data_IF_248099603071
#
_entry.id   IF_248099603071
#
_cell.length_a   1.000
_cell.length_b   1.000
_cell.length_c   1.000
_cell.angle_alpha   90.00
_cell.angle_beta   90.00
_cell.angle_gamma   90.00
#
_symmetry.space_group_name_H-M   'P 1'
#
loop_
_entity.id
_entity.type
_entity.pdbx_description
1 polymer ?
#
# COMPACT_ATOMS: atom_id res chain seq x y z
N UNK A 1 11.77 -20.19 18.87
CA UNK A 1 12.70 -18.85 19.13
C UNK A 1 11.75 -17.79 19.53
N UNK A 2 11.84 -17.20 20.21
CA UNK A 2 11.41 -15.98 20.62
C UNK A 2 10.60 -14.92 19.77
N UNK A 3 9.38 -14.72 19.48
CA UNK A 3 9.55 -13.30 18.33
C UNK A 3 9.72 -12.20 19.19
N UNK A 4 10.76 -11.49 18.59
CA UNK A 4 11.09 -10.46 18.78
C UNK A 4 9.72 -9.51 18.84
N UNK A 5 9.23 -9.04 19.83
CA UNK A 5 8.14 -7.80 19.37
C UNK A 5 8.91 -6.51 18.73
N UNK A 6 8.79 -6.24 17.31
CA UNK A 6 9.10 -5.07 16.85
C UNK A 6 8.25 -3.91 17.27
N UNK A 7 9.38 -3.12 17.67
CA UNK A 7 8.59 -1.64 18.08
C UNK A 7 9.00 -0.57 16.88
N UNK A 8 7.88 0.56 16.89
CA UNK A 8 8.13 1.01 16.01
C UNK A 8 9.99 1.93 15.77
N UNK A 9 10.64 1.80 16.90
CA UNK A 9 11.84 2.77 17.44
C UNK A 9 12.68 1.71 16.70
N UNK A 10 12.49 0.28 17.21
CA UNK A 10 13.96 -1.17 16.53
C UNK A 10 13.32 -0.39 15.03
N UNK A 11 12.42 -0.52 14.23
CA UNK A 11 12.17 -0.26 12.57
C UNK A 11 12.74 0.99 11.72
N UNK A 12 12.41 1.98 13.19
CA UNK A 12 13.12 3.14 12.52
C UNK A 12 14.72 3.36 12.64
N UNK A 13 15.15 2.71 13.66
CA UNK A 13 16.70 2.84 13.85
C UNK A 13 17.25 1.74 12.34
N UNK A 14 16.29 0.92 12.07
CA UNK A 14 16.56 -0.27 11.21
C UNK A 14 16.99 0.59 9.46
N UNK A 15 15.72 1.28 9.28
CA UNK A 15 15.28 1.92 8.07
C UNK A 15 15.65 3.12 8.14
N UNK A 16 15.55 4.41 8.91
CA UNK A 16 15.62 5.42 9.19
C UNK A 16 14.27 5.77 9.29
N UNK A 17 13.48 7.28 9.54
CA UNK A 17 12.48 7.48 10.03
C UNK A 17 11.56 7.34 8.81
N UNK A 18 11.78 8.47 7.67
CA UNK A 18 12.05 8.44 6.01
C UNK A 18 11.33 7.28 5.51
N UNK A 19 12.14 6.24 5.27
CA UNK A 19 11.81 5.36 4.62
C UNK A 19 11.13 4.64 5.47
N UNK A 20 10.96 4.43 6.43
CA UNK A 20 9.72 3.59 7.52
C UNK A 20 8.68 4.28 7.34
N UNK A 21 8.84 5.56 6.99
CA UNK A 21 7.46 6.52 6.65
C UNK A 21 6.62 5.66 5.83
N UNK A 22 7.43 5.71 4.43
CA UNK A 22 7.36 5.21 3.18
C UNK A 22 6.80 4.21 2.48
N UNK A 23 7.39 3.45 3.37
CA UNK A 23 7.29 1.87 3.95
C UNK A 23 5.77 1.93 4.22
N UNK A 24 5.15 2.55 5.84
CA UNK A 24 3.89 2.56 6.37
C UNK A 24 2.80 3.31 5.15
N UNK A 25 2.90 4.21 4.46
CA UNK A 25 2.43 4.34 3.19
C UNK A 25 2.18 3.76 2.40
N UNK A 26 2.65 2.53 1.87
CA UNK A 26 3.08 1.26 1.06
C UNK A 26 1.96 1.02 1.45
N UNK A 27 2.41 -0.18 2.64
CA UNK A 27 1.47 -1.00 3.17
C UNK A 27 -0.12 -0.80 3.51
N UNK A 28 0.01 0.98 4.22
CA UNK A 28 -1.39 0.89 3.75
C UNK A 28 -2.39 1.10 3.26
N UNK A 29 -1.68 1.30 1.86
CA UNK A 29 -2.65 1.05 0.34
C UNK A 29 -2.63 -0.05 -0.22
N UNK A 30 -1.89 -0.92 0.61
CA UNK A 30 -2.43 -2.80 0.11
C UNK A 30 -3.54 -2.83 1.37
N UNK A 31 -3.31 -2.32 2.36
CA UNK A 31 -4.07 -3.07 3.07
C UNK A 31 -5.94 -2.45 2.83
N UNK A 32 -6.02 -1.18 2.69
CA UNK A 32 -7.20 -0.28 2.09
C UNK A 32 -7.87 -1.15 0.74
N UNK A 33 -7.08 -1.15 0.06
CA UNK A 33 -7.62 -1.85 -1.73
C UNK A 33 -8.49 -3.21 -0.73
N UNK A 34 -7.31 -4.21 -0.56
CA UNK A 34 -8.07 -5.24 -0.20
C UNK A 34 -9.20 -5.50 0.66
N UNK A 35 -8.82 -4.26 1.61
CA UNK A 35 -10.21 -4.62 2.51
C UNK A 35 -11.35 -3.94 1.58
N UNK A 36 -11.57 -2.84 0.81
CA UNK A 36 -12.59 -2.52 -0.28
C UNK A 36 -12.75 -3.47 -0.79
N UNK A 37 -11.59 -4.49 -1.39
CA UNK A 37 -12.22 -5.48 -2.42
C UNK A 37 -12.98 -6.70 -1.71
N UNK A 38 -12.63 -6.52 -0.24
CA UNK A 38 -13.65 -7.68 0.28
C UNK A 38 -12.58 -8.77 -0.03
N UNK A 39 -11.33 -8.93 0.39
CA UNK A 39 -10.27 -9.41 0.16
C UNK A 39 -10.11 -10.32 1.75
N UNK A 40 -10.08 -11.60 2.04
CA UNK A 40 -9.73 -12.17 3.14
C UNK A 40 -8.54 -11.52 4.03
N UNK A 41 -8.22 -10.24 4.14
CA UNK A 41 -7.23 -9.43 4.98
C UNK A 41 -7.21 -10.30 6.69
N UNK A 42 -6.44 -10.59 6.77
CA UNK A 42 -6.13 -10.85 7.92
C UNK A 42 -5.72 -9.96 9.02
N UNK A 43 -4.69 -9.57 8.65
CA UNK A 43 -3.52 -8.58 9.28
C UNK A 43 -2.63 -7.74 8.66
N UNK A 44 -2.06 -6.08 8.66
CA UNK A 44 -1.11 -5.92 7.93
C UNK A 44 0.18 -5.69 9.05
N UNK A 45 1.55 -5.94 8.82
CA UNK A 45 2.57 -5.24 9.48
C UNK A 45 3.72 -5.29 9.31
N UNK A 46 4.65 -4.30 9.44
CA UNK A 46 5.97 -4.33 9.07
C UNK A 46 7.15 -5.34 9.89
N UNK A 47 8.36 -5.68 9.47
CA UNK A 47 8.86 -6.62 9.72
C UNK A 47 10.21 -5.66 8.93
N UNK A 48 11.44 -6.48 9.70
CA UNK A 48 13.03 -5.84 10.10
C UNK A 48 13.75 -6.65 9.06
N UNK A 49 13.22 -6.51 7.59
CA UNK A 49 13.48 -6.83 6.55
C UNK A 49 13.76 -6.34 5.21
N UNK A 50 14.99 -6.03 4.10
CA UNK A 50 15.12 -5.39 3.73
C UNK A 50 14.46 -6.28 2.29
N UNK A 51 14.25 -7.54 2.21
CA UNK A 51 13.44 -8.09 1.04
C UNK A 51 11.89 -7.98 1.29
N UNK A 52 11.69 -8.25 2.37
CA UNK A 52 10.04 -7.53 2.66
C UNK A 52 10.06 -6.96 3.91
N UNK A 53 10.03 -5.16 3.70
CA UNK A 53 9.52 -4.89 4.69
C UNK A 53 8.05 -4.63 5.08
N UNK A 54 7.34 -5.04 4.29
CA UNK A 54 6.21 -5.16 5.09
C UNK A 54 4.94 -6.18 4.64
N UNK A 55 4.23 -6.57 5.89
CA UNK A 55 3.38 -8.16 4.77
C UNK A 55 1.96 -7.13 5.47
N UNK A 56 1.06 -7.25 3.96
CA UNK A 56 -0.19 -6.98 3.88
C UNK A 56 -0.34 -8.97 3.87
N UNK A 57 -1.27 -9.54 5.00
CA UNK A 57 -1.92 -11.31 4.72
C UNK A 57 -3.00 -10.96 4.33
N UNK A 58 -2.92 -12.09 3.15
CA UNK A 58 -4.58 -12.02 2.28
C UNK A 58 -4.25 -13.60 2.86
N UNK A 59 -5.80 -14.49 3.41
CA UNK A 59 -5.85 -15.55 3.05
C UNK A 59 -6.55 -16.02 1.74
N UNK A 60 -6.03 -17.50 1.35
CA UNK A 60 -6.93 -18.31 0.54
C UNK A 60 -5.88 -17.28 -0.57
N UNK A 61 -6.70 -18.22 -2.18
CA UNK A 61 -5.51 -18.48 -3.55
C UNK A 61 -6.58 -17.39 -4.38
N UNK A 62 -7.33 -15.99 -4.31
CA UNK A 62 -8.07 -15.71 -5.21
C UNK A 62 -7.25 -14.96 -5.65
N UNK A 63 -7.33 -14.77 -7.56
CA UNK A 63 -6.68 -13.97 -7.58
C UNK A 63 -7.09 -12.66 -8.26
N UNK A 64 -8.58 -12.57 -7.66
CA UNK A 64 -9.46 -11.43 -8.18
C UNK A 64 -9.48 -10.07 -7.33
N UNK A 65 -8.99 -8.52 -8.14
CA UNK A 65 -8.03 -7.65 -7.43
C UNK A 65 -6.36 -8.04 -6.89
N UNK A 66 -5.56 -9.00 -7.18
CA UNK A 66 -4.34 -8.72 -6.98
C UNK A 66 -3.44 -8.20 -7.74
N UNK A 67 -3.81 -7.57 -8.43
CA UNK A 67 -3.14 -6.36 -9.46
C UNK A 67 -3.82 -4.72 -8.72
N UNK A 68 -4.84 -4.41 -8.27
CA UNK A 68 -4.99 -3.73 -7.44
C UNK A 68 -4.51 -3.19 -6.73
N UNK A 69 -4.61 -4.44 -5.70
CA UNK A 69 -3.69 -4.27 -4.47
C UNK A 69 -2.38 -3.91 -4.73
N UNK A 70 -1.34 -4.75 -5.47
CA UNK A 70 0.06 -4.45 -5.84
C UNK A 70 0.27 -2.86 -6.24
N UNK A 71 -0.88 -2.25 -6.98
CA UNK A 71 -0.43 -0.90 -7.20
C UNK A 71 -0.82 -0.44 -6.21
N UNK A 72 -1.81 0.04 -5.47
CA UNK A 72 -2.30 0.60 -4.26
C UNK A 72 -1.54 0.57 -3.61
N UNK A 73 -0.12 -0.05 -3.29
CA UNK A 73 1.04 0.46 -2.14
C UNK A 73 2.10 1.60 -2.83
N UNK A 74 2.45 0.89 -4.06
CA UNK A 74 3.01 2.09 -4.89
C UNK A 74 2.58 3.64 -5.13
N UNK A 75 1.15 3.53 -5.15
CA UNK A 75 0.02 4.86 -5.48
C UNK A 75 -0.46 5.61 -4.40
N UNK A 76 -0.39 4.59 -3.08
CA UNK A 76 -0.48 5.43 -1.59
C UNK A 76 0.32 5.97 -1.21
N UNK A 77 1.82 5.31 -1.84
CA UNK A 77 3.03 6.38 -0.76
C UNK A 77 3.32 7.80 -1.74
N UNK A 78 2.84 7.54 -2.92
CA UNK A 78 3.49 8.56 -3.72
C UNK A 78 2.36 9.68 -3.64
N UNK A 79 1.33 9.31 -3.77
CA UNK A 79 0.06 10.31 -3.23
C UNK A 79 -0.32 10.90 -1.75
N UNK A 80 0.39 10.38 -0.84
CA UNK A 80 0.72 10.54 0.33
C UNK A 80 1.90 11.31 0.79
N UNK A 81 2.78 11.22 0.26
CA UNK A 81 4.37 12.15 -0.07
C UNK A 81 3.69 13.53 -0.60
N UNK A 82 3.02 13.45 -1.76
CA UNK A 82 2.78 14.60 -2.35
C UNK A 82 1.38 15.29 -1.90
N UNK A 83 0.94 15.16 -0.47
CA UNK A 83 -0.10 16.06 0.19
C UNK A 83 -1.72 15.70 -0.88
N UNK A 84 -1.57 14.81 -1.71
CA UNK A 84 -2.73 13.99 -2.90
C UNK A 84 -2.59 15.29 -3.65
N UNK A 85 -1.89 16.14 -3.98
CA UNK A 85 -1.85 17.64 -5.11
C UNK A 85 -1.48 16.91 -6.59
N UNK A 86 -1.33 15.58 -6.74
CA UNK A 86 -0.90 15.28 -7.54
C UNK A 86 -2.32 14.83 -8.29
N UNK A 87 -2.01 14.87 -9.96
CA UNK A 87 -3.52 14.58 -11.08
C UNK A 87 -3.15 13.31 -11.38
N UNK A 88 -4.17 12.61 -11.73
CA UNK A 88 -3.63 11.00 -12.60
C UNK A 88 -3.03 10.98 -13.62
N UNK A 89 -2.37 12.23 -14.35
CA UNK A 89 -1.93 12.33 -15.28
C UNK A 89 -0.09 12.49 -14.76
N UNK A 90 0.33 13.33 -13.81
CA UNK A 90 1.06 13.37 -13.12
C UNK A 90 1.90 11.94 -12.28
N UNK A 91 0.53 11.12 -12.00
CA UNK A 91 0.96 9.58 -11.26
C UNK A 91 1.32 8.43 -12.72
N UNK A 92 0.68 8.80 -13.65
CA UNK A 92 1.06 8.03 -14.58
C UNK A 92 2.37 8.11 -15.97
N UNK A 93 3.11 9.42 -15.50
CA UNK A 93 4.53 10.09 -15.51
C UNK A 93 5.17 9.98 -14.67
N UNK A 94 5.02 10.21 -13.68
CA UNK A 94 6.49 10.27 -12.83
C UNK A 94 6.76 8.61 -12.12
N UNK A 95 5.11 8.07 -11.47
CA UNK A 95 5.74 7.17 -10.81
C UNK A 95 6.25 5.70 -11.39
N UNK A 96 5.60 5.89 -12.50
CA UNK A 96 6.77 4.71 -13.60
C UNK A 96 8.07 4.97 -13.62
N UNK A 97 8.60 6.26 -13.95
CA UNK A 97 9.59 6.67 -13.91
C UNK A 97 10.72 6.25 -12.42
N UNK A 98 10.32 6.82 -11.64
CA UNK A 98 10.46 6.37 -10.28
C UNK A 98 10.72 4.82 -9.68
N UNK A 99 9.50 3.74 -10.08
CA UNK A 99 9.56 2.31 -10.20
C UNK A 99 10.53 1.61 -11.26
N UNK A 100 11.00 2.42 -12.27
CA UNK A 100 12.47 2.27 -13.37
C UNK A 100 13.45 1.77 -12.61
N UNK A 101 13.40 2.46 -11.22
CA UNK A 101 14.70 2.28 -10.50
C UNK A 101 14.81 0.65 -10.00
N UNK A 102 13.91 -0.11 -9.43
CA UNK A 102 13.57 -1.18 -9.34
C UNK A 102 12.75 -2.17 -10.46
N UNK A 103 13.88 -3.23 -11.32
CA UNK A 103 12.78 -4.22 -12.39
C UNK A 103 11.70 -4.75 -12.07
N UNK A 104 11.19 -5.29 -10.90
CA UNK A 104 10.23 -5.95 -10.34
C UNK A 104 8.86 -5.01 -10.05
N UNK A 105 9.26 -3.82 -9.59
CA UNK A 105 8.27 -3.00 -9.49
C UNK A 105 7.64 -2.34 -10.49
N UNK A 106 8.61 -2.19 -11.49
CA UNK A 106 8.62 -1.64 -13.14
C UNK A 106 7.77 -2.64 -13.70
N UNK A 107 8.17 -3.80 -13.37
CA UNK A 107 7.33 -4.81 -14.21
C UNK A 107 6.11 -5.00 -13.82
N UNK A 108 6.01 -5.11 -12.61
CA UNK A 108 4.60 -5.02 -11.79
C UNK A 108 3.88 -3.75 -12.20
N UNK A 109 3.94 -2.51 -12.24
CA UNK A 109 3.16 -1.32 -13.20
C UNK A 109 3.13 -0.92 -14.26
N UNK A 110 3.90 -1.49 -15.35
CA UNK A 110 3.73 -1.81 -16.56
C UNK A 110 2.82 -3.04 -16.87
N UNK A 111 2.68 -4.22 -16.20
CA UNK A 111 1.59 -5.00 -16.12
C UNK A 111 0.66 -4.72 -15.71
N UNK A 112 0.61 -3.78 -14.55
CA UNK A 112 -1.12 -3.35 -14.24
C UNK A 112 -1.56 -2.10 -15.25
N UNK A 113 -0.56 -1.30 -15.95
CA UNK A 113 -0.78 -1.12 -17.22
C UNK A 113 -1.14 -1.34 -18.17
N UNK A 114 -0.85 -2.52 -18.14
CA UNK A 114 -1.18 -3.25 -19.76
C UNK A 114 -2.44 -4.10 -19.81
N UNK A 115 -2.58 -4.85 -18.82
CA UNK A 115 -4.42 -5.09 -18.37
C UNK A 115 -5.51 -3.85 -18.68
N UNK A 116 -4.54 -2.47 -18.80
CA UNK A 116 -5.49 -1.58 -19.35
C UNK A 116 -5.36 -1.63 -21.23
N UNK A 117 -5.00 -2.24 -21.74
CA UNK A 117 -5.27 -2.64 -23.11
C UNK A 117 -6.23 -3.34 -23.22
N UNK A 118 -6.53 -4.39 -22.37
CA UNK A 118 -8.05 -5.73 -22.61
C UNK A 118 -8.80 -5.33 -22.02
N UNK A 119 -8.46 -4.80 -20.48
CA UNK A 119 -10.10 -4.71 -19.63
C UNK A 119 -10.38 -2.95 -20.10
N UNK A 120 -11.54 -2.31 -20.28
CA UNK A 120 -12.21 -1.05 -20.73
C UNK A 120 -11.97 -0.60 -19.68
N UNK A 121 -11.31 -0.53 -18.20
CA UNK A 121 -11.17 0.49 -17.32
C UNK A 121 -9.50 0.04 -16.77
N UNK A 122 -8.76 1.51 -16.67
CA UNK A 122 -7.68 1.35 -16.17
C UNK A 122 -7.61 0.83 -14.29
N UNK A 123 -6.94 -0.24 -14.57
CA UNK A 123 -6.61 -0.45 -13.13
C UNK A 123 -6.02 0.67 -11.82
N UNK A 124 -4.85 1.33 -12.43
CA UNK A 124 -4.30 2.83 -11.81
C UNK A 124 -4.96 3.81 -11.84
N UNK A 125 -6.17 4.06 -12.87
CA UNK A 125 -6.63 5.01 -12.84
C UNK A 125 -7.73 4.94 -11.45
N UNK A 126 -8.19 3.22 -11.52
CA UNK A 126 -9.61 2.81 -10.97
C UNK A 126 -8.95 2.93 -9.09
N UNK A 127 -7.83 2.60 -9.09
CA UNK A 127 -6.61 2.37 -7.61
C UNK A 127 -6.58 4.12 -7.24
N UNK A 128 -6.24 4.89 -8.09
CA UNK A 128 -5.92 6.61 -7.84
C UNK A 128 -7.38 7.44 -7.65
N UNK A 129 -8.22 6.83 -8.44
CA UNK A 129 -9.86 7.29 -8.05
C UNK A 129 -10.31 7.01 -6.47
N UNK A 130 -10.37 5.87 -6.11
CA UNK A 130 -10.45 4.83 -4.85
C UNK A 130 -9.74 5.60 -3.82
N UNK A 131 -7.98 6.04 -3.66
CA UNK A 131 -7.35 6.64 -3.05
C UNK A 131 -7.44 7.59 -2.81
N UNK A 132 -7.90 8.55 -3.66
CA UNK A 132 -8.44 9.69 -3.89
C UNK A 132 -9.65 10.00 -3.04
N UNK A 133 -11.08 9.09 -3.30
CA UNK A 133 -11.95 9.38 -2.27
C UNK A 133 -11.44 9.00 -0.79
N UNK A 134 -10.83 7.44 -0.78
CA UNK A 134 -10.61 7.78 0.57
C UNK A 134 -8.97 7.89 1.25
N UNK A 135 -9.10 9.24 0.93
CA UNK A 135 -7.68 9.80 2.07
C UNK A 135 -7.49 10.05 3.49
N UNK A 136 -8.38 10.15 3.82
CA UNK A 136 -8.67 10.15 5.44
C UNK A 136 -8.42 8.80 6.05
N UNK A 137 -8.85 7.71 5.35
CA UNK A 137 -8.87 6.68 5.84
C UNK A 137 -7.28 6.13 5.58
N UNK A 138 -6.89 6.70 4.36
CA UNK A 138 -5.86 6.14 4.18
C UNK A 138 -4.65 6.32 4.81
N UNK A 139 -4.79 7.74 5.08
CA UNK A 139 -3.79 8.49 6.26
C UNK A 139 -3.89 7.72 7.71
N UNK A 140 -5.28 7.28 8.30
CA UNK A 140 -5.44 7.10 9.33
C UNK A 140 -4.93 5.55 9.71
N UNK A 141 -4.52 5.02 8.38
CA UNK A 141 -4.26 3.72 8.41
C UNK A 141 -2.63 3.82 8.60
N UNK A 142 -2.39 4.64 7.52
CA UNK A 142 -0.96 4.90 7.33
C UNK A 142 -0.09 5.42 8.93
N UNK A 143 -1.01 5.82 9.39
CA UNK A 143 -0.40 6.86 10.69
C UNK A 143 -0.77 5.83 11.79
N UNK A 144 -1.31 4.96 11.73
CA UNK A 144 -1.83 3.81 12.96
C UNK A 144 -0.81 2.48 12.73
N UNK A 145 -0.39 2.35 11.59
CA UNK A 145 0.74 1.45 10.83
C UNK A 145 2.29 1.98 11.50
N UNK A 146 2.23 3.42 11.27
CA UNK A 146 3.96 4.30 12.05
C UNK A 146 3.98 3.81 13.31
N UNK A 147 2.92 4.30 13.98
CA UNK A 147 2.78 4.23 15.06
C UNK A 147 3.09 2.53 16.17
N UNK A 148 2.05 1.54 15.45
CA UNK A 148 2.06 0.35 16.01
C UNK A 148 3.04 -1.03 15.70
N UNK A 149 3.28 -0.60 13.60
CA UNK A 149 3.95 -1.77 12.99
C UNK A 149 2.95 -2.80 12.49
N UNK A 150 1.73 -3.01 13.49
CA UNK A 150 0.81 -3.73 13.44
C UNK A 150 -0.55 -3.33 13.26
N UNK A 151 -1.29 -3.96 12.43
CA UNK A 151 -2.97 -3.56 12.26
C UNK A 151 -3.46 -4.68 12.14
N UNK A 152 -4.71 -5.34 12.93
CA UNK A 152 -5.17 -6.61 12.65
C UNK A 152 -6.71 -5.72 11.41
N UNK A 153 -7.03 -6.80 11.01
CA UNK A 153 -8.53 -6.91 10.08
C UNK A 153 -9.66 -6.05 11.01
N UNK A 154 -9.82 -5.96 12.01
CA UNK A 154 -10.61 -5.58 13.05
C UNK A 154 -10.48 -3.72 12.48
N UNK A 155 -9.42 -3.32 13.66
CA UNK A 155 -8.69 -2.54 13.35
C UNK A 155 -8.69 -1.46 11.76
N UNK A 156 -8.41 -1.90 10.91
CA UNK A 156 -8.67 -1.40 9.25
C UNK A 156 -10.28 -1.40 9.35
N UNK A 157 -10.80 -2.23 10.00
CA UNK A 157 -12.37 -2.16 9.74
C UNK A 157 -12.78 -0.75 10.41
N UNK A 158 -12.36 -0.61 11.53
CA UNK A 158 -12.57 -0.03 12.38
C UNK A 158 -12.28 1.60 11.97
N UNK A 159 -11.50 1.88 11.32
CA UNK A 159 -10.46 3.20 10.43
C UNK A 159 -11.48 3.35 9.01
N UNK A 160 -11.74 2.16 8.41
CA UNK A 160 -12.49 2.52 7.41
C UNK A 160 -13.97 2.80 7.58
N UNK A 161 -14.54 2.61 8.56
CA UNK A 161 -16.00 2.93 8.75
C UNK A 161 -15.75 4.18 10.00
N UNK A 162 -15.20 4.40 9.84
CA UNK A 162 -15.05 6.09 10.72
C UNK A 162 -15.65 5.81 12.27
N UNK A 163 -15.10 4.55 12.79
CA UNK A 163 -15.40 4.49 14.40
C UNK A 163 -14.90 5.53 15.34
#
# INVERSE_FOLDING_TARGET
MSEQVLTRESLVEFFGEDEFQKLCNHEAGHALVAFLFKRPLDYVKMDRSKERPGITHIAGSELEGDAHIAMAGHLAEFLIRHDFKCSLDTVMKDLPMELYKSDADYQRFQAACYYFKLAETNVVEQDYNILMACQKQLCEIAKALNERAYLSRDEIESIVKGA
#
